data_IF_378805803679
#
_entry.id   IF_378805803679
#
_cell.length_a   1.000
_cell.length_b   1.000
_cell.length_c   1.000
_cell.angle_alpha   90.00
_cell.angle_beta   90.00
_cell.angle_gamma   90.00
#
_symmetry.space_group_name_H-M   'P 1'
#
loop_
_entity.id
_entity.type
_entity.pdbx_description
1 polymer ?
#
# COMPACT_ATOMS: atom_id res chain seq x y z
N UNK A 1 -16.28 -24.42 -12.65
CA UNK A 1 -15.96 -22.49 -12.88
C UNK A 1 -14.79 -22.10 -12.25
N UNK A 2 -13.73 -21.29 -13.08
CA UNK A 2 -12.73 -21.32 -12.72
C UNK A 2 -12.46 -19.39 -12.17
N UNK A 3 -12.34 -19.85 -10.77
CA UNK A 3 -12.32 -18.47 -9.90
C UNK A 3 -11.22 -17.51 -10.87
N UNK A 4 -11.99 -16.35 -10.90
CA UNK A 4 -11.20 -15.45 -11.40
C UNK A 4 -10.17 -15.04 -10.30
N UNK A 5 -8.29 -15.05 -11.02
CA UNK A 5 -7.34 -15.34 -10.10
C UNK A 5 -7.25 -13.33 -8.94
N UNK A 6 -7.85 -12.79 -9.93
CA UNK A 6 -7.80 -11.80 -9.09
C UNK A 6 -8.74 -11.39 -7.39
N UNK A 7 -7.74 -11.08 -6.93
CA UNK A 7 -8.68 -10.53 -5.33
C UNK A 7 -9.12 -9.22 -5.73
N UNK A 8 -10.45 -8.76 -5.84
CA UNK A 8 -10.82 -7.65 -6.33
C UNK A 8 -10.73 -6.60 -5.45
N UNK A 9 -10.21 -6.88 -4.11
CA UNK A 9 -10.19 -5.59 -3.18
C UNK A 9 -9.08 -5.36 -3.52
N UNK A 10 -7.43 -5.66 -4.24
CA UNK A 10 -6.20 -5.10 -4.57
C UNK A 10 -6.52 -4.14 -5.49
N UNK A 11 -7.40 -4.47 -6.57
CA UNK A 11 -7.40 -3.76 -8.01
C UNK A 11 -8.37 -2.53 -7.65
N UNK A 12 -9.48 -2.65 -6.41
CA UNK A 12 -10.01 -1.50 -6.00
C UNK A 12 -9.44 -0.69 -4.96
N UNK A 13 -8.35 -0.80 -4.73
CA UNK A 13 -7.62 -0.35 -3.97
C UNK A 13 -6.86 0.46 -4.65
N UNK A 14 -5.81 -0.07 -5.94
CA UNK A 14 -4.81 0.44 -6.86
C UNK A 14 -5.88 1.73 -7.61
N UNK A 15 -6.36 0.94 -8.13
CA UNK A 15 -7.62 2.29 -8.89
C UNK A 15 -7.75 3.53 -8.15
N UNK A 16 -8.46 3.08 -6.87
CA UNK A 16 -8.59 4.31 -6.06
C UNK A 16 -7.50 5.23 -5.55
N UNK A 17 -6.75 4.50 -5.17
CA UNK A 17 -5.29 5.17 -4.94
C UNK A 17 -4.52 6.27 -6.19
N UNK A 18 -4.70 5.57 -7.15
CA UNK A 18 -4.96 6.41 -8.71
C UNK A 18 -5.52 7.59 -8.95
N UNK A 19 -6.88 7.32 -8.62
CA UNK A 19 -7.61 8.50 -8.99
C UNK A 19 -7.47 9.50 -7.89
N UNK A 20 -7.23 9.48 -6.35
CA UNK A 20 -6.86 10.07 -5.64
C UNK A 20 -5.66 10.95 -6.11
N UNK A 21 -5.08 10.45 -6.30
CA UNK A 21 -3.38 11.23 -6.72
C UNK A 21 -3.81 11.84 -7.97
N UNK A 22 -4.77 11.55 -9.37
CA UNK A 22 -5.11 12.23 -9.90
C UNK A 22 -5.82 13.41 -9.72
N UNK A 23 -6.63 13.44 -8.86
CA UNK A 23 -7.38 14.33 -7.91
C UNK A 23 -6.58 15.28 -7.39
N UNK A 24 -6.12 14.92 -6.52
CA UNK A 24 -4.85 15.81 -5.68
C UNK A 24 -3.89 16.86 -6.21
N UNK A 25 -3.48 16.45 -7.56
CA UNK A 25 -2.80 17.03 -8.49
C UNK A 25 -3.81 18.09 -8.60
N UNK A 26 -4.72 18.11 -9.00
CA UNK A 26 -5.62 19.13 -9.77
C UNK A 26 -5.96 20.02 -8.53
N UNK A 27 -5.95 19.95 -7.07
CA UNK A 27 -6.50 20.83 -5.65
C UNK A 27 -7.50 19.93 -5.73
N UNK A 28 -8.32 19.50 -6.38
CA UNK A 28 -10.25 19.09 -6.34
C UNK A 28 -10.16 18.56 -5.39
N UNK A 29 -11.01 18.71 -4.32
CA UNK A 29 -11.89 18.05 -3.33
C UNK A 29 -12.52 17.11 -3.56
N UNK A 30 -13.29 15.83 -2.79
CA UNK A 30 -14.38 14.84 -3.72
C UNK A 30 -15.54 15.30 -3.67
N UNK A 31 -15.97 16.92 -3.34
CA UNK A 31 -17.19 17.54 -4.14
C UNK A 31 -17.19 18.36 -5.54
N UNK A 32 -15.83 18.91 -5.49
CA UNK A 32 -15.42 19.59 -6.64
C UNK A 32 -15.27 18.08 -8.09
N UNK A 33 -14.67 17.29 -7.54
CA UNK A 33 -14.55 15.97 -8.46
C UNK A 33 -15.44 15.39 -8.47
N UNK A 34 -16.46 15.30 -7.97
CA UNK A 34 -17.70 14.21 -8.48
C UNK A 34 -18.80 15.39 -9.17
N UNK A 35 -18.74 16.87 -9.10
CA UNK A 35 -19.09 17.79 -9.69
C UNK A 35 -19.02 18.05 -11.49
N UNK A 36 -17.42 18.02 -11.18
CA UNK A 36 -16.89 18.08 -13.07
C UNK A 36 -17.22 16.99 -13.90
N UNK A 37 -17.29 15.21 -12.80
CA UNK A 37 -17.79 14.42 -12.89
C UNK A 37 -18.86 14.16 -13.62
N UNK A 38 -19.90 14.96 -13.46
CA UNK A 38 -21.55 14.54 -13.39
C UNK A 38 -21.60 12.99 -12.07
N UNK A 39 -21.32 13.15 -11.35
CA UNK A 39 -21.54 11.87 -10.06
C UNK A 39 -22.14 11.66 -9.32
N UNK A 40 -22.42 11.27 -8.20
CA UNK A 40 -22.53 11.35 -6.69
C UNK A 40 -21.60 11.51 -5.92
N UNK A 41 -21.61 12.29 -4.92
CA UNK A 41 -20.10 12.50 -4.21
C UNK A 41 -19.94 11.33 -3.61
N UNK A 42 -20.70 10.61 -3.13
CA UNK A 42 -20.63 9.29 -2.12
C UNK A 42 -20.22 8.28 -3.31
N UNK A 43 -20.80 8.34 -4.25
CA UNK A 43 -20.50 7.55 -5.55
C UNK A 43 -19.16 7.50 -5.64
N UNK A 44 -18.39 9.12 -5.85
CA UNK A 44 -17.18 8.88 -6.58
C UNK A 44 -16.07 8.29 -4.99
N UNK A 45 -16.43 9.03 -4.02
CA UNK A 45 -15.79 8.56 -2.86
C UNK A 45 -15.51 6.95 -2.50
N UNK A 46 -16.44 6.49 -2.86
CA UNK A 46 -16.35 4.84 -2.70
C UNK A 46 -15.47 4.55 -3.62
N UNK A 47 -15.58 4.77 -5.04
CA UNK A 47 -15.22 4.48 -5.99
C UNK A 47 -13.25 5.24 -5.76
N UNK A 48 -13.15 5.77 -5.09
CA UNK A 48 -11.57 6.38 -4.62
C UNK A 48 -10.96 5.67 -4.32
N UNK A 49 -11.82 5.54 -2.85
CA UNK A 49 -11.44 4.31 -1.36
C UNK A 49 -11.33 2.87 -2.18
N UNK A 50 -11.68 2.50 -3.29
CA UNK A 50 -11.73 1.38 -3.57
C UNK A 50 -12.55 0.26 -3.26
N UNK A 51 -13.70 0.92 -2.48
CA UNK A 51 -14.92 0.29 -1.96
C UNK A 51 -16.50 0.00 -2.53
N UNK A 52 -15.93 0.02 -4.13
CA UNK A 52 -16.85 -0.30 -5.08
C UNK A 52 -16.00 -0.28 -6.30
N UNK A 53 -16.70 -1.36 -7.35
CA UNK A 53 -16.17 -1.70 -8.46
C UNK A 53 -17.51 -1.04 -9.18
N UNK A 54 -17.20 -0.05 -10.02
CA UNK A 54 -17.78 0.75 -10.61
C UNK A 54 -18.27 0.33 -12.10
N UNK A 55 -18.95 0.85 -12.79
CA UNK A 55 -18.79 0.55 -14.64
C UNK A 55 -18.15 1.48 -15.28
N UNK A 56 -17.38 1.25 -16.27
CA UNK A 56 -16.41 1.51 -16.98
C UNK A 56 -17.16 3.38 -17.70
N UNK A 57 -18.28 3.58 -17.58
CA UNK A 57 -19.03 4.71 -17.67
C UNK A 57 -18.74 5.58 -16.88
N UNK A 58 -18.42 5.11 -15.57
CA UNK A 58 -18.10 5.95 -14.35
C UNK A 58 -16.86 6.31 -14.33
N UNK A 59 -15.68 5.44 -14.66
CA UNK A 59 -14.60 5.86 -15.39
C UNK A 59 -14.48 6.67 -16.56
N UNK A 60 -15.37 7.16 -17.25
CA UNK A 60 -14.75 7.79 -18.36
C UNK A 60 -15.78 9.15 -17.97
N UNK A 61 -16.62 9.21 -17.05
CA UNK A 61 -17.05 10.40 -16.36
C UNK A 61 -15.68 11.21 -15.89
N UNK A 62 -15.50 9.99 -14.91
CA UNK A 62 -14.27 10.68 -14.18
C UNK A 62 -13.22 10.92 -14.99
N UNK A 63 -12.46 10.67 -15.87
CA UNK A 63 -11.74 11.01 -16.88
C UNK A 63 -11.72 12.59 -17.54
N UNK A 64 -12.98 12.44 -17.65
CA UNK A 64 -13.65 13.80 -18.24
C UNK A 64 -13.77 15.20 -17.28
N UNK A 65 -14.09 14.97 -16.01
CA UNK A 65 -13.65 15.99 -15.12
C UNK A 65 -12.38 15.83 -14.38
N UNK A 66 -11.54 15.25 -14.72
CA UNK A 66 -10.24 15.35 -14.76
C UNK A 66 -9.65 15.62 -16.08
N UNK A 67 -10.14 15.97 -16.86
CA UNK A 67 -9.69 16.69 -18.10
C UNK A 67 -8.47 15.45 -18.73
N UNK A 68 -8.51 13.91 -18.84
CA UNK A 68 -7.97 13.39 -19.55
C UNK A 68 -8.51 12.23 -20.83
N UNK A 69 -7.97 11.79 -21.16
CA UNK A 69 -8.23 10.41 -21.59
C UNK A 69 -8.23 9.07 -20.56
N UNK A 70 -9.28 8.28 -20.60
CA UNK A 70 -9.76 7.25 -19.74
C UNK A 70 -8.07 6.35 -19.87
N UNK A 71 -7.48 6.19 -20.80
CA UNK A 71 -6.34 5.60 -20.75
C UNK A 71 -5.48 6.12 -19.30
N UNK A 72 -5.61 7.31 -19.46
CA UNK A 72 -4.44 8.06 -18.40
C UNK A 72 -4.57 7.14 -17.64
N UNK A 73 -5.56 6.70 -16.82
CA UNK A 73 -6.10 6.50 -15.54
C UNK A 73 -5.39 5.08 -14.91
N UNK A 74 -4.92 4.26 -16.45
CA UNK A 74 -4.43 3.12 -15.85
C UNK A 74 -3.23 3.05 -16.89
N UNK A 75 -2.11 3.94 -16.67
CA UNK A 75 -0.84 3.66 -17.25
C UNK A 75 -0.47 3.29 -16.28
N UNK A 76 1.15 3.39 -16.67
CA UNK A 76 2.66 3.23 -15.62
C UNK A 76 2.01 3.73 -14.20
N UNK A 77 1.87 4.80 -13.94
CA UNK A 77 1.41 4.99 -12.66
C UNK A 77 0.41 4.10 -11.93
N UNK A 78 -0.29 3.53 -12.59
CA UNK A 78 -1.73 2.52 -12.67
C UNK A 78 -1.10 1.58 -12.14
N UNK A 79 -0.02 0.65 -12.52
CA UNK A 79 1.12 -0.34 -12.15
C UNK A 79 1.64 -0.41 -11.09
N UNK A 80 2.19 0.91 -10.90
CA UNK A 80 2.82 1.08 -10.08
C UNK A 80 2.20 1.08 -8.15
N UNK A 81 1.13 1.62 -8.91
CA UNK A 81 -0.42 1.57 -7.61
C UNK A 81 -0.57 0.07 -7.53
N UNK A 82 -1.05 -0.71 -8.64
CA UNK A 82 -1.29 -2.28 -8.24
C UNK A 82 -0.36 -2.75 -7.47
N UNK A 83 1.11 -2.83 -8.14
CA UNK A 83 2.37 -3.42 -7.51
C UNK A 83 2.18 -3.44 -5.86
N UNK A 84 1.92 -1.88 -5.58
CA UNK A 84 1.59 -1.70 -3.89
C UNK A 84 0.86 -2.48 -3.14
N UNK A 85 -0.12 -2.45 -3.70
CA UNK A 85 -1.21 -3.35 -2.86
C UNK A 85 -1.01 -4.91 -3.26
N UNK A 86 -0.27 -5.58 -4.30
CA UNK A 86 -0.42 -6.93 -4.30
C UNK A 86 0.60 -7.16 -3.05
N UNK A 87 1.72 -6.70 -3.12
CA UNK A 87 3.02 -6.46 -2.44
C UNK A 87 2.14 -6.60 -1.01
N UNK A 88 1.00 -6.39 -0.45
CA UNK A 88 0.55 -5.62 0.76
C UNK A 88 -0.26 -7.02 1.27
N UNK A 89 -1.22 -7.25 0.17
CA UNK A 89 -1.60 -9.03 0.41
C UNK A 89 -0.84 -9.54 0.43
N UNK A 90 0.18 -10.02 -0.13
CA UNK A 90 1.67 -11.27 -0.18
C UNK A 90 1.97 -10.69 1.23
N UNK A 91 2.71 -9.98 1.60
CA UNK A 91 2.95 -9.53 3.05
C UNK A 91 2.09 -10.14 3.99
N UNK A 92 0.41 -9.63 3.92
CA UNK A 92 -0.65 -10.19 5.23
C UNK A 92 -0.52 -11.67 4.90
N UNK A 93 -0.48 -12.54 3.53
CA UNK A 93 -0.65 -13.43 3.62
C UNK A 93 0.44 -14.57 4.22
N UNK A 94 1.64 -13.96 4.12
CA UNK A 94 2.99 -14.11 4.48
C UNK A 94 2.90 -14.44 5.96
N UNK A 95 2.59 -13.39 6.42
CA UNK A 95 2.32 -13.10 8.13
C UNK A 95 1.51 -14.09 8.80
N UNK A 96 0.52 -14.19 8.25
CA UNK A 96 -0.31 -15.22 8.78
C UNK A 96 -0.49 -16.82 9.01
N UNK A 97 0.94 -17.23 8.05
CA UNK A 97 1.04 -18.63 7.51
C UNK A 97 1.72 -19.39 8.59
N UNK A 98 2.01 -20.67 9.42
CA UNK A 98 2.69 -20.62 10.12
C UNK A 98 3.99 -21.15 9.88
N UNK A 99 4.59 -21.09 8.66
CA UNK A 99 5.94 -20.59 8.11
C UNK A 99 6.29 -19.61 8.88
N UNK A 100 6.28 -18.38 9.21
CA UNK A 100 6.28 -17.54 9.19
C UNK A 100 5.93 -16.72 10.64
N UNK A 101 5.31 -18.25 11.99
CA UNK A 101 5.58 -17.79 13.01
C UNK A 101 6.83 -18.93 13.35
N UNK A 102 6.90 -19.77 12.79
CA UNK A 102 7.77 -21.01 12.46
C UNK A 102 9.65 -20.11 12.52
N UNK A 103 9.45 -19.48 11.44
CA UNK A 103 10.47 -18.31 11.47
C UNK A 103 10.82 -17.17 12.09
N UNK A 104 11.73 -17.42 13.42
CA UNK A 104 11.63 -16.43 14.72
C UNK A 104 11.25 -15.33 14.18
N UNK A 105 10.45 -14.40 14.79
CA UNK A 105 10.32 -13.22 14.34
C UNK A 105 11.35 -12.03 14.62
N UNK A 106 12.35 -12.71 15.71
CA UNK A 106 13.30 -12.17 16.20
C UNK A 106 14.17 -12.37 14.42
N UNK A 107 14.14 -12.97 13.71
CA UNK A 107 15.37 -12.84 12.16
C UNK A 107 14.80 -11.69 11.85
N UNK A 108 13.18 -11.75 11.48
CA UNK A 108 12.67 -10.76 10.89
C UNK A 108 13.24 -9.29 11.89
N UNK A 109 13.07 -8.80 12.37
CA UNK A 109 13.32 -7.64 13.50
C UNK A 109 14.34 -7.40 13.56
N UNK A 110 15.50 -8.61 13.53
CA UNK A 110 17.10 -8.72 13.32
C UNK A 110 17.46 -8.03 11.47
N UNK A 111 16.92 -8.30 11.03
CA UNK A 111 17.49 -8.09 9.46
C UNK A 111 17.02 -7.05 9.33
N UNK A 112 15.66 -5.91 9.57
CA UNK A 112 15.23 -4.97 9.52
C UNK A 112 16.00 -3.77 10.57
N UNK A 113 16.63 -4.34 12.08
CA UNK A 113 17.63 -3.54 12.56
C UNK A 113 18.86 -3.70 11.64
N UNK A 114 19.22 -4.68 11.07
CA UNK A 114 20.70 -4.37 10.31
C UNK A 114 20.64 -3.44 9.17
N UNK A 115 19.15 -3.42 8.50
CA UNK A 115 19.09 -2.04 7.77
C UNK A 115 19.15 -0.94 7.91
N UNK A 116 18.11 -0.90 9.53
CA UNK A 116 18.27 0.53 9.77
C UNK A 116 19.30 1.04 9.91
N UNK A 117 20.62 -0.19 11.12
CA UNK A 117 21.80 0.59 11.00
C UNK A 117 22.39 1.02 9.85
N UNK A 118 22.65 -0.02 8.89
CA UNK A 118 23.47 0.47 7.32
C UNK A 118 22.78 1.43 6.86
N UNK A 119 21.66 1.80 6.97
CA UNK A 119 21.34 3.11 6.40
C UNK A 119 21.83 4.12 7.19
N UNK A 120 22.38 4.01 8.40
CA UNK A 120 22.66 5.16 9.27
C UNK A 120 21.19 5.76 10.04
N UNK A 121 20.01 5.49 10.05
CA UNK A 121 19.09 5.64 10.66
C UNK A 121 19.07 5.66 12.32
N UNK A 122 18.85 6.39 12.69
CA UNK A 122 18.06 6.18 14.18
C UNK A 122 16.60 5.79 14.78
N UNK A 123 16.57 5.23 15.71
CA UNK A 123 15.11 4.54 15.84
C UNK A 123 14.24 5.51 16.09
N UNK A 124 15.30 6.86 16.68
CA UNK A 124 13.97 8.14 16.78
C UNK A 124 13.98 8.82 15.40
N UNK A 125 14.78 8.93 14.33
CA UNK A 125 14.35 9.09 13.17
C UNK A 125 13.33 7.86 12.22
N UNK A 126 13.46 6.69 12.48
CA UNK A 126 12.90 6.00 11.82
C UNK A 126 11.17 6.00 12.80
N UNK A 127 11.22 5.72 13.73
CA UNK A 127 10.02 6.86 14.49
C UNK A 127 9.19 7.68 13.85
N UNK A 128 9.68 8.38 13.71
CA UNK A 128 9.26 10.03 13.15
C UNK A 128 8.89 9.52 11.96
N UNK A 129 9.53 9.25 10.96
CA UNK A 129 9.35 8.14 9.57
C UNK A 129 7.95 7.83 8.96
N UNK A 130 7.76 6.68 10.61
CA UNK A 130 6.65 5.74 10.68
C UNK A 130 5.30 6.41 11.32
N UNK A 131 5.52 7.74 11.50
CA UNK A 131 4.26 7.84 12.27
C UNK A 131 4.12 7.37 13.85
N UNK A 132 5.18 6.88 14.62
CA UNK A 132 5.26 5.74 15.57
C UNK A 132 5.89 7.04 16.74
N UNK A 133 5.30 5.82 18.04
CA UNK A 133 6.77 6.32 19.38
C UNK A 133 7.92 5.46 18.69
N UNK A 134 8.75 6.33 19.30
CA UNK A 134 10.23 6.08 19.92
C UNK A 134 10.42 4.26 20.61
N UNK A 135 9.56 4.83 21.38
CA UNK A 135 9.62 2.88 22.22
C UNK A 135 8.87 1.98 21.69
N UNK A 136 7.81 2.22 21.01
CA UNK A 136 6.93 1.56 19.99
C UNK A 136 8.71 0.61 19.16
N UNK A 137 9.25 1.44 18.73
CA UNK A 137 10.34 0.99 17.96
C UNK A 137 11.55 0.21 18.63
N UNK A 138 11.41 0.47 19.44
CA UNK A 138 12.88 -0.19 20.74
C UNK A 138 12.04 -1.14 21.48
N UNK A 139 10.83 -1.30 21.61
CA UNK A 139 10.49 -2.52 21.82
C UNK A 139 9.94 -3.41 21.21
N UNK A 140 10.06 -3.32 19.63
CA UNK A 140 10.19 -4.44 18.76
C UNK A 140 11.40 -4.49 18.23
N UNK A 141 12.62 -3.89 18.20
CA UNK A 141 13.77 -4.38 18.38
C UNK A 141 14.18 -4.96 19.59
N UNK A 142 13.90 -5.16 20.52
CA UNK A 142 14.20 -5.33 21.79
C UNK A 142 13.35 -6.96 21.78
N UNK A 143 12.41 -7.28 21.19
CA UNK A 143 11.75 -8.54 20.76
C UNK A 143 10.37 -8.45 21.94
N UNK A 144 10.09 -7.42 22.07
CA UNK A 144 8.74 -7.10 22.97
C UNK A 144 7.71 -6.68 22.20
N UNK A 145 7.73 -6.65 21.28
CA UNK A 145 6.78 -5.61 20.77
C UNK A 145 6.27 -7.27 19.27
N UNK A 146 5.30 -6.82 18.53
CA UNK A 146 4.84 -7.52 17.61
C UNK A 146 4.63 -6.57 16.10
N UNK A 147 5.27 -7.20 15.32
CA UNK A 147 5.55 -6.60 13.99
C UNK A 147 4.11 -6.26 13.41
N UNK A 148 3.27 -5.28 13.17
CA UNK A 148 2.02 -5.26 12.12
C UNK A 148 2.57 -5.09 10.95
N UNK A 149 1.68 -5.49 10.06
CA UNK A 149 1.60 -5.47 8.30
C UNK A 149 2.12 -3.69 7.81
N UNK A 150 1.73 -2.68 8.59
CA UNK A 150 1.81 -1.48 8.50
C UNK A 150 3.12 -0.87 8.99
N UNK A 151 3.89 -1.45 9.54
CA UNK A 151 4.60 -0.86 10.17
C UNK A 151 6.12 -1.74 9.47
N UNK A 152 5.86 -2.97 9.12
CA UNK A 152 6.42 -4.05 7.88
C UNK A 152 6.76 -2.97 6.51
N UNK A 153 5.37 -2.89 6.22
CA UNK A 153 5.42 -1.88 4.73
C UNK A 153 5.94 -0.71 4.91
N UNK A 154 6.41 0.31 5.84
CA UNK A 154 6.53 1.10 6.05
C UNK A 154 8.24 1.38 5.99
N UNK A 155 8.71 0.31 6.81
CA UNK A 155 9.84 -0.23 7.04
C UNK A 155 10.46 -0.47 5.75
N UNK A 156 9.97 -1.00 4.91
CA UNK A 156 10.53 -1.79 3.74
C UNK A 156 10.48 -0.41 2.55
N UNK A 157 9.64 0.32 2.44
CA UNK A 157 9.87 1.58 1.97
C UNK A 157 11.17 2.33 2.30
N UNK A 158 11.15 2.70 3.21
CA UNK A 158 12.04 3.25 4.49
C UNK A 158 13.64 2.67 3.90
N UNK A 159 13.54 1.19 3.65
CA UNK A 159 15.28 0.79 3.60
C UNK A 159 15.25 0.71 2.39
N UNK A 160 14.10 0.67 1.29
CA UNK A 160 14.51 0.62 -0.18
C UNK A 160 14.36 -0.92 -0.47
N UNK A 161 13.73 -1.57 0.03
CA UNK A 161 13.94 -3.31 -0.01
C UNK A 161 12.14 -3.47 -0.70
N UNK A 162 12.84 -4.38 -1.74
CA UNK A 162 11.44 -5.32 -1.69
C UNK A 162 10.99 -6.18 -1.09
N UNK A 163 9.64 -6.67 -1.52
CA UNK A 163 9.04 -7.89 -0.71
C UNK A 163 9.62 -8.68 -1.00
N UNK A 164 10.18 -9.18 -2.39
CA UNK A 164 11.26 -10.63 -2.55
C UNK A 164 13.06 -10.70 -1.53
N UNK A 165 13.23 -9.06 -1.84
CA UNK A 165 14.16 -9.15 -0.59
C UNK A 165 14.24 -9.74 0.50
N UNK A 166 13.26 -9.18 1.04
CA UNK A 166 13.38 -9.50 2.52
C UNK A 166 12.94 -10.92 2.47
N UNK A 167 11.91 -12.04 1.58
CA UNK A 167 11.58 -13.12 1.69
C UNK A 167 12.92 -14.28 1.98
N UNK A 168 14.04 -13.60 0.52
CA UNK A 168 15.16 -14.60 0.50
C UNK A 168 16.02 -14.51 1.65
N UNK A 169 16.02 -13.25 2.27
CA UNK A 169 16.64 -13.12 3.76
C UNK A 169 16.37 -13.35 4.52
N UNK A 170 14.85 -13.92 4.68
CA UNK A 170 14.09 -14.48 5.67
C UNK A 170 14.28 -16.40 5.56
N UNK A 171 14.62 -16.61 4.57
CA UNK A 171 14.40 -18.07 4.15
C UNK A 171 12.71 -18.25 3.47
N UNK A 172 11.63 -17.74 2.94
CA UNK A 172 10.71 -17.92 2.55
C UNK A 172 10.35 -18.15 1.07
N UNK A 173 11.26 -18.45 0.23
CA UNK A 173 11.26 -18.85 -1.13
C UNK A 173 10.14 -19.12 -1.41
#
# INVERSE_FOLDING_TARGET
>A
MGKCRYENDTILQAIGDRLKILREERGLTFKEMAKEACIDRDNYMRVERGERNSSIGIFCNIAIGLNIHVSEIFNEDYIICLKKYEDIQYIRKIMDTDEYKLISKKKVISMLKKYRIKKGISQNVLAIELGVSRNMINNLEYGRGRIKEELLIGMLKIFDLSVEELLKQIGLE
#
